data_IF_796497147757
#
_entry.id   IF_796497147757
#
_cell.length_a   1.000
_cell.length_b   1.000
_cell.length_c   1.000
_cell.angle_alpha   90.00
_cell.angle_beta   90.00
_cell.angle_gamma   90.00
#
_symmetry.space_group_name_H-M   'P 1'
#
loop_
_entity.id
_entity.type
_entity.pdbx_description
1 polymer ?
#
# COMPACT_ATOMS: atom_id res chain seq x y z
N UNK A 1 85.47 -83.60 -21.83
CA UNK A 1 84.61 -83.06 -23.38
C UNK A 1 83.94 -82.20 -23.35
N UNK A 2 84.15 -81.10 -24.30
CA UNK A 2 83.45 -80.93 -25.26
C UNK A 2 81.90 -80.73 -25.97
N UNK A 3 81.62 -79.94 -25.64
CA UNK A 3 81.73 -78.84 -27.08
C UNK A 3 80.89 -77.89 -26.61
N UNK A 4 81.46 -76.71 -27.64
CA UNK A 4 81.24 -75.18 -27.86
C UNK A 4 79.77 -75.06 -28.72
N UNK A 5 79.28 -74.20 -28.90
CA UNK A 5 78.18 -73.58 -30.19
C UNK A 5 77.43 -72.54 -29.53
N UNK A 6 77.08 -71.87 -29.68
CA UNK A 6 77.78 -70.22 -30.39
C UNK A 6 77.21 -68.97 -29.94
N UNK A 7 77.56 -67.70 -30.05
CA UNK A 7 76.96 -66.79 -29.93
C UNK A 7 76.14 -65.57 -31.07
N UNK A 8 75.49 -64.68 -30.48
CA UNK A 8 75.66 -63.02 -31.47
C UNK A 8 75.28 -62.36 -30.07
N UNK A 9 75.77 -61.35 -30.86
CA UNK A 9 76.32 -60.04 -30.02
C UNK A 9 74.84 -59.14 -29.13
N UNK A 10 75.67 -58.19 -28.13
CA UNK A 10 74.73 -57.35 -26.97
C UNK A 10 74.49 -56.09 -27.66
N UNK A 11 72.79 -55.61 -27.64
CA UNK A 11 72.66 -53.92 -27.63
C UNK A 11 72.48 -53.77 -27.03
N UNK A 12 73.06 -52.52 -26.17
CA UNK A 12 72.83 -51.46 -24.51
C UNK A 12 71.68 -51.13 -24.92
N UNK A 13 71.06 -50.76 -23.60
CA UNK A 13 70.60 -49.60 -22.99
C UNK A 13 70.51 -49.70 -21.58
N UNK A 14 70.43 -48.62 -21.18
CA UNK A 14 71.21 -48.70 -19.70
C UNK A 14 70.20 -48.40 -18.80
N UNK A 15 70.43 -48.13 -17.25
CA UNK A 15 69.51 -48.38 -16.03
C UNK A 15 68.86 -46.96 -15.11
N UNK A 16 67.82 -47.36 -14.64
CA UNK A 16 66.75 -46.40 -13.61
C UNK A 16 65.32 -46.71 -13.84
N UNK A 17 64.57 -45.99 -12.45
CA UNK A 17 64.89 -45.90 -11.41
C UNK A 17 63.15 -46.73 -10.80
N UNK A 18 63.00 -46.73 -10.01
CA UNK A 18 61.36 -46.86 -8.82
C UNK A 18 61.73 -45.83 -7.75
N UNK A 19 60.53 -44.87 -7.61
CA UNK A 19 59.34 -44.78 -7.67
C UNK A 19 58.14 -44.19 -7.70
N UNK A 20 56.90 -44.20 -7.67
CA UNK A 20 55.72 -43.06 -7.15
C UNK A 20 54.75 -43.86 -7.26
N UNK A 21 53.55 -43.71 -5.91
CA UNK A 21 52.26 -44.15 -5.96
C UNK A 21 51.76 -42.66 -6.54
N UNK A 22 50.80 -42.61 -7.37
CA UNK A 22 49.60 -42.15 -8.03
C UNK A 22 48.39 -42.09 -7.49
N UNK A 23 47.92 -41.78 -6.44
CA UNK A 23 46.42 -42.38 -5.80
C UNK A 23 45.58 -40.86 -6.42
N UNK A 24 45.01 -41.19 -7.52
CA UNK A 24 44.06 -40.36 -8.24
C UNK A 24 42.90 -39.98 -6.95
N UNK A 25 43.23 -38.80 -6.30
CA UNK A 25 41.94 -37.91 -5.77
C UNK A 25 41.32 -37.39 -6.63
N UNK A 26 40.10 -37.73 -7.51
CA UNK A 26 38.93 -37.02 -7.59
C UNK A 26 38.57 -36.48 -6.98
N UNK A 27 38.51 -35.11 -6.83
CA UNK A 27 38.18 -34.13 -6.27
C UNK A 27 37.12 -33.36 -7.01
N UNK A 28 35.78 -33.76 -7.14
CA UNK A 28 34.64 -33.09 -7.69
C UNK A 28 34.26 -31.95 -6.72
N UNK A 29 34.69 -30.58 -7.17
CA UNK A 29 34.30 -29.46 -7.07
C UNK A 29 32.64 -29.42 -6.97
N UNK A 30 31.85 -29.42 -5.98
CA UNK A 30 30.52 -29.40 -5.94
C UNK A 30 30.80 -27.36 -5.81
N UNK A 31 30.25 -26.98 -6.59
CA UNK A 31 29.99 -25.56 -6.65
C UNK A 31 28.67 -25.54 -5.86
N UNK A 32 28.53 -25.39 -4.82
CA UNK A 32 27.31 -25.09 -3.97
C UNK A 32 27.40 -22.92 -4.11
N UNK A 33 26.86 -22.71 -5.55
CA UNK A 33 26.21 -21.52 -5.68
C UNK A 33 24.75 -21.32 -4.40
N UNK A 34 25.11 -20.72 -3.25
CA UNK A 34 24.63 -20.25 -2.01
C UNK A 34 23.34 -19.09 -2.95
N UNK A 35 22.52 -20.06 -3.65
CA UNK A 35 20.90 -19.30 -3.04
C UNK A 35 20.97 -19.13 -2.27
N UNK A 36 20.63 -17.87 -1.87
CA UNK A 36 19.89 -17.34 -0.79
C UNK A 36 18.26 -17.45 -1.02
N UNK A 37 18.09 -18.56 -0.77
CA UNK A 37 16.72 -19.47 -0.60
C UNK A 37 16.40 -18.72 0.25
N UNK A 38 15.12 -17.53 0.50
CA UNK A 38 14.89 -17.05 1.59
C UNK A 38 14.20 -18.12 2.12
N UNK A 39 14.04 -19.06 2.80
CA UNK A 39 13.54 -20.61 3.55
C UNK A 39 11.94 -19.77 3.74
N UNK A 40 10.89 -19.40 3.09
CA UNK A 40 9.50 -19.93 2.70
C UNK A 40 9.62 -21.21 3.61
N UNK A 41 8.66 -20.80 4.70
CA UNK A 41 8.70 -22.22 5.51
C UNK A 41 8.07 -23.06 4.73
N UNK A 42 8.81 -24.63 5.91
CA UNK A 42 8.33 -25.58 5.21
C UNK A 42 6.90 -25.63 5.03
N UNK A 43 6.07 -26.05 3.64
CA UNK A 43 4.72 -26.25 3.46
C UNK A 43 4.07 -27.21 4.14
N UNK A 44 2.60 -27.14 4.62
CA UNK A 44 1.76 -27.96 5.18
C UNK A 44 2.23 -29.25 4.70
N UNK A 45 1.88 -30.58 4.74
CA UNK A 45 1.59 -31.58 4.45
C UNK A 45 2.92 -32.18 3.93
N UNK A 46 4.26 -31.48 3.79
CA UNK A 46 5.60 -31.58 3.49
C UNK A 46 5.61 -32.86 4.06
N UNK A 47 6.29 -34.17 3.77
CA UNK A 47 6.53 -35.63 4.51
C UNK A 47 8.17 -35.28 4.43
N UNK A 48 8.47 -35.47 5.98
CA UNK A 48 9.17 -35.73 6.44
C UNK A 48 10.25 -36.97 6.63
N UNK A 49 11.09 -37.56 5.67
CA UNK A 49 11.43 -38.82 5.78
C UNK A 49 12.65 -39.32 6.57
N UNK A 50 13.23 -40.16 7.24
CA UNK A 50 14.48 -40.27 7.82
C UNK A 50 14.82 -41.84 7.66
N UNK A 51 16.19 -41.76 7.26
CA UNK A 51 16.16 -43.46 7.39
C UNK A 51 18.06 -43.70 7.62
N UNK A 52 17.72 -44.11 8.83
CA UNK A 52 19.43 -44.25 9.47
C UNK A 52 20.12 -45.31 8.41
N UNK A 53 21.65 -45.38 8.04
CA UNK A 53 22.12 -46.61 7.34
C UNK A 53 23.52 -46.86 8.27
N UNK A 54 23.91 -48.15 8.58
CA UNK A 54 25.15 -48.83 9.41
C UNK A 54 26.06 -49.51 8.37
N UNK A 55 27.16 -48.57 8.30
CA UNK A 55 28.13 -49.29 7.60
C UNK A 55 29.37 -50.42 8.23
N UNK A 56 29.74 -51.05 7.84
CA UNK A 56 31.10 -52.18 8.66
C UNK A 56 31.58 -53.13 8.09
N UNK A 57 32.24 -53.42 8.35
CA UNK A 57 33.11 -54.60 7.39
C UNK A 57 33.52 -55.77 8.21
N UNK A 58 33.31 -56.96 7.16
CA UNK A 58 33.76 -58.31 7.55
C UNK A 58 35.22 -58.88 6.50
N UNK A 59 36.11 -58.80 7.27
CA UNK A 59 37.76 -58.73 6.37
C UNK A 59 37.94 -57.92 5.90
N UNK A 60 38.34 -57.90 4.80
CA UNK A 60 38.14 -56.73 3.44
C UNK A 60 37.55 -55.89 3.05
N UNK A 61 35.97 -56.84 3.48
CA UNK A 61 34.67 -56.14 2.16
C UNK A 61 34.17 -55.09 3.48
N UNK A 62 33.57 -54.13 2.80
CA UNK A 62 32.89 -53.33 3.47
C UNK A 62 31.18 -53.73 2.97
N UNK A 63 30.24 -53.59 3.94
CA UNK A 63 28.80 -53.79 3.90
C UNK A 63 28.19 -52.73 4.26
N UNK A 64 27.07 -52.74 4.24
CA UNK A 64 25.81 -51.71 4.49
C UNK A 64 24.36 -52.07 4.93
N UNK A 65 23.72 -51.52 5.56
CA UNK A 65 22.35 -52.22 6.23
C UNK A 65 21.68 -51.34 6.20
N UNK A 66 20.86 -50.57 5.79
CA UNK A 66 19.30 -49.26 6.28
C UNK A 66 18.67 -49.86 7.63
N UNK A 67 18.29 -49.32 8.21
CA UNK A 67 17.07 -49.64 8.96
C UNK A 67 15.76 -49.10 8.18
N UNK A 68 14.44 -49.41 8.95
CA UNK A 68 13.28 -48.69 8.64
C UNK A 68 13.47 -47.24 7.87
N UNK A 69 12.42 -46.41 7.34
CA UNK A 69 11.93 -45.03 6.97
C UNK A 69 10.95 -44.90 8.06
N UNK A 70 11.40 -43.49 8.74
CA UNK A 70 9.99 -43.08 9.75
C UNK A 70 10.15 -41.86 9.00
N UNK A 71 8.60 -41.73 8.49
CA UNK A 71 8.09 -40.53 8.37
C UNK A 71 7.02 -40.18 8.87
N UNK A 72 6.86 -38.54 8.97
CA UNK A 72 5.48 -37.68 9.23
C UNK A 72 5.52 -36.71 8.63
N UNK A 73 4.43 -36.09 8.66
CA UNK A 73 3.61 -34.75 7.71
C UNK A 73 4.06 -33.42 8.51
N UNK A 74 4.44 -32.63 8.32
CA UNK A 74 4.45 -31.24 8.72
C UNK A 74 3.07 -30.91 8.56
N UNK A 75 2.80 -30.27 10.32
CA UNK A 75 1.58 -29.79 10.71
C UNK A 75 0.95 -28.18 9.53
N UNK A 76 -0.12 -27.93 9.68
CA UNK A 76 -0.23 -26.19 9.39
C UNK A 76 -0.22 -25.55 10.27
N UNK A 77 0.13 -24.69 10.17
CA UNK A 77 0.15 -23.57 11.07
C UNK A 77 -0.61 -22.72 10.48
N UNK A 78 -1.87 -22.02 11.33
CA UNK A 78 -2.92 -21.03 10.84
C UNK A 78 -2.36 -20.00 11.73
N UNK A 79 -2.06 -18.67 10.88
CA UNK A 79 -1.82 -18.01 11.37
C UNK A 79 -2.00 -16.20 10.07
N UNK A 80 -2.43 -15.46 10.41
CA UNK A 80 -2.96 -14.24 9.69
C UNK A 80 -2.58 -12.81 10.53
N UNK A 81 -2.14 -12.33 9.27
CA UNK A 81 -2.00 -10.88 9.69
C UNK A 81 -3.78 -9.75 9.08
N UNK A 82 -3.75 -8.71 9.70
CA UNK A 82 -4.20 -7.44 8.91
C UNK A 82 -3.28 -6.23 9.44
N UNK A 83 -3.33 -5.39 8.38
CA UNK A 83 -2.83 -4.15 8.50
C UNK A 83 -3.56 -3.02 7.86
N UNK A 84 -3.47 -1.91 8.16
CA UNK A 84 -4.30 -0.84 7.16
C UNK A 84 -3.14 -0.23 6.57
N UNK A 85 -3.21 0.03 5.16
CA UNK A 85 -2.27 0.76 4.64
C UNK A 85 -2.18 2.66 4.21
N UNK A 86 -3.31 2.75 4.69
CA UNK A 86 -3.73 4.43 5.33
C UNK A 86 -2.56 5.18 5.85
N UNK A 87 -2.07 5.82 5.63
CA UNK A 87 -0.82 6.44 6.23
C UNK A 87 -1.30 7.14 7.29
N UNK A 88 -2.78 7.53 7.75
CA UNK A 88 -3.09 7.91 9.02
C UNK A 88 -4.54 8.28 8.11
N UNK A 89 -5.17 9.29 9.40
CA UNK A 89 -6.61 9.43 9.18
C UNK A 89 -6.99 9.70 7.87
N UNK A 90 -8.18 9.11 7.26
CA UNK A 90 -8.68 9.47 5.82
C UNK A 90 -9.49 10.71 5.89
N UNK A 91 -9.02 12.13 5.31
CA UNK A 91 -10.15 12.99 5.56
C UNK A 91 -11.55 12.77 4.51
N UNK A 92 -12.37 13.08 4.99
CA UNK A 92 -14.24 12.75 4.34
C UNK A 92 -14.63 14.34 4.48
N UNK A 93 -15.71 14.64 3.03
CA UNK A 93 -16.69 15.21 3.52
C UNK A 93 -17.96 14.71 3.95
N UNK A 94 -18.79 15.16 5.30
CA UNK A 94 -20.01 14.56 5.60
C UNK A 94 -20.80 14.40 4.61
N UNK A 95 -21.39 13.53 4.21
CA UNK A 95 -22.53 12.88 3.02
C UNK A 95 -22.34 12.47 2.30
N UNK A 96 -20.61 12.41 1.69
CA UNK A 96 -20.21 11.57 1.21
C UNK A 96 -20.39 9.73 0.64
N UNK A 97 -20.86 9.58 -0.81
CA UNK A 97 -20.96 8.05 -0.50
C UNK A 97 -19.79 7.73 -0.87
N UNK A 98 -19.49 5.96 -0.69
CA UNK A 98 -18.55 5.17 -1.45
C UNK A 98 -16.97 5.92 -1.21
N UNK A 99 -16.97 6.12 0.23
CA UNK A 99 -15.82 6.62 0.94
C UNK A 99 -14.67 5.07 1.33
N UNK A 100 -13.69 5.24 1.31
CA UNK A 100 -12.87 3.73 1.47
C UNK A 100 -11.90 3.87 1.87
N UNK A 101 -11.47 3.10 3.18
CA UNK A 101 -9.98 2.59 3.99
C UNK A 101 -9.45 1.24 3.52
N UNK A 102 -8.21 1.28 3.72
CA UNK A 102 -7.57 0.45 2.70
C UNK A 102 -6.68 -0.59 3.78
N UNK A 103 -7.00 -1.73 3.30
CA UNK A 103 -6.46 -2.78 4.16
C UNK A 103 -5.92 -3.99 3.27
N UNK A 104 -4.41 -4.21 4.13
CA UNK A 104 -4.05 -6.08 3.36
C UNK A 104 -4.00 -6.85 4.44
N UNK A 105 -4.70 -8.27 3.91
CA UNK A 105 -4.69 -9.33 4.67
C UNK A 105 -3.59 -10.03 3.88
N UNK A 106 -2.52 -10.47 5.45
CA UNK A 106 -1.81 -12.14 4.74
C UNK A 106 -1.90 -12.95 5.43
N UNK A 107 -1.96 -14.48 4.60
CA UNK A 107 -1.48 -15.69 5.65
C UNK A 107 0.01 -15.62 5.97
N UNK A 108 -0.15 -15.49 7.06
CA UNK A 108 1.43 -15.71 7.70
C UNK A 108 1.38 -17.00 8.14
N UNK A 109 1.07 -17.95 7.89
CA UNK A 109 0.88 -19.39 8.04
C UNK A 109 1.55 -20.18 6.90
N UNK A 110 1.58 -21.50 7.19
CA UNK A 110 2.57 -22.66 6.22
C UNK A 110 1.49 -23.47 5.30
N UNK A 111 0.47 -23.04 5.22
CA UNK A 111 -0.54 -23.87 4.36
C UNK A 111 -1.80 -22.69 3.56
N UNK A 112 -2.68 -23.57 2.81
CA UNK A 112 -3.48 -22.76 2.28
C UNK A 112 -4.90 -22.48 3.42
N UNK A 113 -5.57 -21.16 3.58
CA UNK A 113 -5.95 -21.22 4.47
C UNK A 113 -7.25 -20.48 4.05
N UNK A 114 -8.71 -20.35 4.33
CA UNK A 114 -9.76 -20.01 4.23
C UNK A 114 -9.76 -18.92 5.00
N UNK A 115 -10.08 -17.08 5.13
CA UNK A 115 -10.58 -16.74 6.41
C UNK A 115 -11.89 -16.24 5.94
N UNK A 116 -12.57 -15.82 6.73
CA UNK A 116 -14.21 -14.71 7.02
C UNK A 116 -13.56 -13.83 7.39
N UNK A 117 -13.59 -12.36 6.26
CA UNK A 117 -13.68 -11.19 6.50
C UNK A 117 -15.02 -10.59 7.64
N UNK A 118 -14.84 -9.47 7.92
CA UNK A 118 -16.06 -8.93 8.81
C UNK A 118 -15.47 -7.38 9.08
N UNK A 119 -16.37 -6.66 8.76
CA UNK A 119 -15.90 -5.13 9.19
C UNK A 119 -17.26 -4.50 9.75
N UNK A 120 -16.80 -3.97 11.23
CA UNK A 120 -17.80 -2.95 11.64
C UNK A 120 -17.50 -1.65 11.45
N UNK A 121 -18.63 -0.39 11.07
CA UNK A 121 -18.12 0.54 11.62
C UNK A 121 -19.04 1.41 12.27
N UNK A 122 -20.10 0.51 12.88
CA UNK A 122 -20.59 1.62 13.93
C UNK A 122 -19.65 1.40 15.49
N UNK A 123 -18.26 1.62 15.86
CA UNK A 123 -17.50 1.97 16.88
C UNK A 123 -17.84 2.64 17.81
N UNK A 124 -18.45 2.12 18.92
CA UNK A 124 -18.46 3.20 20.27
C UNK A 124 -17.26 3.93 20.70
N UNK A 125 -17.43 5.16 21.12
CA UNK A 125 -16.27 6.07 21.40
C UNK A 125 -15.39 6.90 20.48
N UNK A 126 -16.02 6.83 19.23
CA UNK A 126 -15.72 7.82 18.11
C UNK A 126 -17.05 8.38 18.35
N UNK A 127 -16.53 9.76 17.12
CA UNK A 127 -17.91 10.94 16.97
C UNK A 127 -19.07 10.38 16.02
N UNK A 128 -18.84 9.53 14.99
CA UNK A 128 -19.73 9.22 14.57
C UNK A 128 -19.78 7.55 13.30
N UNK A 129 -20.78 7.11 12.97
CA UNK A 129 -20.27 5.79 12.63
C UNK A 129 -20.51 5.83 11.09
N UNK A 130 -19.84 5.49 10.49
CA UNK A 130 -19.95 5.41 8.90
C UNK A 130 -20.86 4.39 8.48
N UNK A 131 -21.62 4.27 7.46
CA UNK A 131 -22.16 3.15 7.12
C UNK A 131 -21.52 2.32 5.98
N UNK A 132 -21.50 0.68 6.60
CA UNK A 132 -20.63 0.07 5.85
C UNK A 132 -21.43 -0.10 4.50
N UNK A 133 -21.05 0.06 3.38
CA UNK A 133 -21.39 -0.53 1.86
C UNK A 133 -20.84 -2.30 1.73
N UNK A 134 -19.50 -2.43 1.88
CA UNK A 134 -19.26 -3.85 1.84
C UNK A 134 -17.41 -3.88 1.87
N UNK A 135 -17.04 -4.94 1.70
CA UNK A 135 -15.34 -4.84 1.44
C UNK A 135 -15.11 -5.89 -0.24
N UNK A 136 -14.31 -4.88 -0.55
CA UNK A 136 -13.66 -5.56 -2.24
C UNK A 136 -12.43 -5.43 -2.04
N UNK A 137 -12.05 -6.15 -2.78
CA UNK A 137 -10.88 -6.35 -3.43
C UNK A 137 -10.03 -5.70 -4.64
N UNK A 138 -8.74 -5.13 -4.47
CA UNK A 138 -8.33 -4.58 -5.31
C UNK A 138 -7.75 -5.76 -6.28
N UNK A 139 -8.97 -5.64 -7.47
CA UNK A 139 -8.50 -6.66 -8.43
C UNK A 139 -7.56 -6.37 -9.27
N UNK A 140 -7.58 -5.16 -9.88
CA UNK A 140 -6.49 -4.59 -10.55
C UNK A 140 -5.09 -4.51 -10.30
N UNK A 141 -4.65 -4.32 -9.02
CA UNK A 141 -3.66 -4.00 -8.64
C UNK A 141 -3.21 -2.71 -8.39
N UNK A 142 -4.06 -1.58 -8.44
CA UNK A 142 -3.56 0.04 -8.28
C UNK A 142 -3.68 0.72 -7.55
N UNK A 143 -4.17 -0.09 -6.02
CA UNK A 143 -3.91 0.58 -4.97
C UNK A 143 -5.14 1.30 -4.55
N UNK A 144 -6.71 1.70 -5.84
CA UNK A 144 -7.58 2.63 -5.64
C UNK A 144 -8.73 1.73 -5.61
N UNK A 145 -9.73 1.71 -5.37
CA UNK A 145 -11.02 1.84 -4.88
C UNK A 145 -11.68 2.54 -6.50
N UNK A 146 -12.14 1.33 -7.55
CA UNK A 146 -12.89 2.25 -8.67
C UNK A 146 -14.32 0.71 -8.67
N UNK A 147 -15.09 2.19 -8.43
CA UNK A 147 -16.08 1.10 -8.31
C UNK A 147 -16.66 0.51 -9.98
N UNK A 148 -16.93 -1.27 -9.51
CA UNK A 148 -17.27 -2.20 -10.85
C UNK A 148 -15.88 -1.99 -11.81
N UNK A 149 -15.12 -2.31 -11.08
CA UNK A 149 -13.43 -2.40 -11.28
C UNK A 149 -13.15 -3.53 -10.14
N UNK A 150 -13.26 -3.00 -8.71
CA UNK A 150 -12.73 -3.78 -7.49
C UNK A 150 -13.99 -4.23 -7.65
N UNK A 151 -13.69 -5.50 -7.27
CA UNK A 151 -14.85 -6.51 -7.27
C UNK A 151 -15.21 -6.66 -5.52
N UNK A 152 -16.91 -6.88 -4.98
CA UNK A 152 -17.05 -6.71 -3.95
C UNK A 152 -16.55 -8.62 -3.48
N UNK A 153 -16.17 -8.38 -2.36
CA UNK A 153 -15.30 -10.21 -1.75
C UNK A 153 -16.23 -11.14 -1.31
N UNK A 154 -16.79 -12.14 -2.28
CA UNK A 154 -17.98 -12.99 -2.48
C UNK A 154 -18.36 -13.60 -0.51
N UNK A 155 -19.04 -13.54 -0.47
CA UNK A 155 -19.54 -13.96 1.26
C UNK A 155 -18.66 -13.52 1.82
N UNK A 156 -17.51 -12.30 1.86
CA UNK A 156 -16.69 -12.23 3.10
C UNK A 156 -15.65 -13.34 3.18
N UNK A 157 -15.48 -14.45 2.15
CA UNK A 157 -14.15 -15.05 2.29
C UNK A 157 -12.89 -15.08 1.46
N UNK A 158 -11.93 -14.73 1.74
CA UNK A 158 -10.80 -14.53 1.30
C UNK A 158 -10.18 -16.58 1.24
N UNK A 159 -9.52 -17.23 0.02
CA UNK A 159 -8.86 -18.35 0.33
C UNK A 159 -7.13 -17.49 -0.54
N UNK A 160 -6.69 -17.91 1.03
CA UNK A 160 -5.29 -17.34 0.43
C UNK A 160 -4.22 -18.71 0.78
N UNK A 161 -3.20 -18.74 -0.25
CA UNK A 161 -1.84 -19.60 0.28
C UNK A 161 -1.07 -19.03 0.99
N UNK A 162 -0.19 -19.90 1.39
CA UNK A 162 0.64 -19.67 2.01
C UNK A 162 1.68 -18.46 1.39
N UNK A 163 1.72 -16.90 2.53
CA UNK A 163 2.75 -16.31 2.65
C UNK A 163 1.81 -15.33 1.15
N UNK A 164 0.58 -16.09 1.46
CA UNK A 164 -0.07 -14.50 -0.07
C UNK A 164 -0.82 -13.64 0.42
N UNK A 165 -1.10 -12.32 0.26
CA UNK A 165 -2.07 -11.37 0.93
C UNK A 165 -3.24 -11.15 -0.40
N UNK A 166 -3.62 -10.30 -0.01
CA UNK A 166 -4.76 -9.45 -0.75
C UNK A 166 -4.90 -7.68 -0.21
N UNK A 167 -5.20 -6.81 -0.65
CA UNK A 167 -5.35 -5.51 -0.51
C UNK A 167 -6.97 -5.63 -0.66
N UNK A 168 -7.39 -4.76 0.40
CA UNK A 168 -8.96 -4.48 0.35
C UNK A 168 -9.70 -3.25 0.52
N UNK A 169 -10.45 -2.65 0.02
CA UNK A 169 -11.26 -1.40 0.45
C UNK A 169 -12.38 -1.66 1.08
N UNK A 170 -12.39 -1.13 2.36
CA UNK A 170 -13.84 -1.14 3.25
C UNK A 170 -14.35 0.03 2.91
N UNK A 171 -15.93 -0.20 1.83
CA UNK A 171 -16.18 0.76 1.58
C UNK A 171 -17.34 1.11 2.08
N UNK A 172 -17.43 2.68 2.76
CA UNK A 172 -18.48 3.41 3.35
C UNK A 172 -18.80 4.73 3.25
N UNK A 173 -20.76 4.50 3.46
CA UNK A 173 -21.30 5.85 3.60
C UNK A 173 -20.60 7.10 4.38
N UNK A 174 -20.65 8.01 4.32
CA UNK A 174 -20.26 8.84 5.33
C UNK A 174 -21.81 9.59 5.69
N UNK A 175 -21.98 9.47 7.26
CA UNK A 175 -23.76 10.03 7.37
C UNK A 175 -23.25 11.64 7.28
N UNK A 176 -24.02 12.89 6.92
CA UNK A 176 -24.23 13.89 7.30
C UNK A 176 -24.16 14.38 8.68
N UNK A 177 -24.93 13.87 9.37
CA UNK A 177 -25.18 13.99 11.07
C UNK A 177 -24.30 13.06 12.16
N UNK A 178 -24.23 13.53 13.09
CA UNK A 178 -23.91 12.23 14.77
C UNK A 178 -25.13 11.31 14.59
N UNK A 179 -24.64 10.37 15.20
CA UNK A 179 -25.60 9.60 15.46
C UNK A 179 -27.23 9.83 16.26
N UNK A 180 -27.32 11.09 16.94
CA UNK A 180 -27.98 11.43 16.99
C UNK A 180 -29.21 11.85 16.36
N UNK A 181 -28.89 11.89 14.51
CA UNK A 181 -29.30 12.47 14.01
C UNK A 181 -29.65 13.77 13.53
N UNK A 182 -29.98 14.15 14.28
CA UNK A 182 -29.61 16.17 13.75
C UNK A 182 -28.44 17.09 14.31
N UNK A 183 -27.31 16.90 14.84
CA UNK A 183 -26.41 17.21 14.79
C UNK A 183 -25.29 17.34 13.78
N UNK A 184 -25.22 18.08 12.68
CA UNK A 184 -24.09 18.07 11.55
C UNK A 184 -22.74 17.92 12.11
N UNK A 185 -21.68 16.84 11.32
CA UNK A 185 -20.90 16.41 11.76
C UNK A 185 -20.09 17.86 11.40
N UNK A 186 -19.02 18.25 12.80
CA UNK A 186 -18.03 19.14 12.44
C UNK A 186 -16.55 18.62 12.01
N UNK A 187 -15.35 19.74 11.53
CA UNK A 187 -14.45 19.43 11.23
C UNK A 187 -13.69 18.42 12.18
N UNK A 188 -12.45 17.60 12.07
CA UNK A 188 -11.93 17.12 12.99
C UNK A 188 -12.42 16.19 13.52
N UNK A 189 -13.93 15.80 13.77
CA UNK A 189 -14.63 14.56 14.30
C UNK A 189 -14.17 13.40 13.66
N UNK A 190 -14.50 12.53 14.06
CA UNK A 190 -13.93 11.09 13.48
C UNK A 190 -15.22 9.55 13.55
N UNK A 191 -14.74 8.82 12.84
CA UNK A 191 -15.45 7.91 12.56
C UNK A 191 -14.46 6.82 12.03
N UNK A 192 -14.80 5.25 12.65
CA UNK A 192 -13.67 4.36 12.83
C UNK A 192 -14.50 2.99 12.06
N UNK A 193 -13.25 1.89 11.08
CA UNK A 193 -14.02 1.13 10.78
C UNK A 193 -13.30 0.52 11.21
N UNK A 194 -13.19 -1.14 12.05
CA UNK A 194 -12.72 -2.36 12.85
C UNK A 194 -12.84 -3.22 11.36
N UNK A 195 -11.95 -3.88 10.40
CA UNK A 195 -11.58 -5.05 9.99
C UNK A 195 -11.03 -6.60 10.93
N UNK A 196 -11.87 -7.81 11.10
CA UNK A 196 -11.37 -8.37 12.01
C UNK A 196 -11.76 -9.39 10.64
N UNK A 197 -10.70 -10.58 11.33
CA UNK A 197 -10.16 -11.48 9.71
C UNK A 197 -10.36 -13.31 11.27
N UNK A 198 -10.99 -14.31 10.80
CA UNK A 198 -11.11 -15.51 11.19
C UNK A 198 -10.65 -16.38 10.56
N UNK A 199 -9.93 -17.66 10.67
CA UNK A 199 -9.29 -18.71 9.98
C UNK A 199 -11.11 -19.92 10.00
N UNK A 200 -11.69 -19.86 9.00
CA UNK A 200 -12.21 -20.82 8.82
C UNK A 200 -11.89 -22.23 9.45
N UNK A 201 -10.80 -22.61 9.20
CA UNK A 201 -10.54 -23.80 10.07
C UNK A 201 -10.41 -24.31 11.38
N UNK A 202 -10.07 -22.70 12.31
CA UNK A 202 -10.75 -22.57 13.72
C UNK A 202 -9.90 -21.34 14.41
N UNK A 203 -10.19 -21.69 15.66
CA UNK A 203 -10.03 -20.76 16.66
C UNK A 203 -9.22 -21.22 18.23
N UNK A 204 -8.35 -20.33 19.05
CA UNK A 204 -8.36 -20.62 19.73
C UNK A 204 -6.91 -20.52 20.45
N UNK A 205 -6.29 -20.96 21.71
CA UNK A 205 -4.78 -20.42 22.03
C UNK A 205 -3.99 -21.20 21.34
N UNK A 206 -2.87 -20.28 21.64
CA UNK A 206 -1.73 -20.61 20.31
C UNK A 206 -0.91 -22.03 21.07
N UNK A 207 -0.99 -22.94 20.00
CA UNK A 207 -0.38 -24.48 19.90
C UNK A 207 -1.83 -25.15 20.06
N UNK A 208 -2.85 -24.70 19.93
CA UNK A 208 -3.91 -25.30 20.00
C UNK A 208 -4.02 -26.61 18.82
N UNK A 209 -3.97 -28.07 18.80
CA UNK A 209 -4.20 -28.67 18.04
C UNK A 209 -5.77 -29.16 17.04
N UNK A 210 -5.77 -28.26 15.92
CA UNK A 210 -7.05 -28.83 15.12
C UNK A 210 -6.84 -30.12 14.16
N UNK A 211 -7.39 -31.84 14.76
CA UNK A 211 -6.90 -33.08 14.13
C UNK A 211 -7.17 -33.02 13.22
N UNK A 212 -6.97 -32.94 11.70
CA UNK A 212 -7.30 -33.13 10.45
C UNK A 212 -7.85 -31.87 9.83
N UNK A 213 -7.54 -31.15 10.53
CA UNK A 213 -8.18 -29.56 10.41
C UNK A 213 -7.20 -28.97 9.37
N UNK A 214 -6.08 -29.12 9.17
CA UNK A 214 -5.20 -28.50 8.43
C UNK A 214 -5.66 -28.89 6.50
N UNK A 215 -5.10 -28.45 5.96
CA UNK A 215 -4.75 -28.56 4.24
C UNK A 215 -5.49 -29.78 3.60
N UNK A 216 -6.52 -29.55 2.96
CA UNK A 216 -7.28 -31.00 2.72
C UNK A 216 -8.02 -31.40 3.22
N UNK A 217 -8.03 -31.39 4.42
CA UNK A 217 -8.68 -31.74 6.12
C UNK A 217 -7.89 -33.56 6.14
N UNK A 218 -6.49 -33.66 5.50
CA UNK A 218 -5.86 -34.88 5.55
C UNK A 218 -5.00 -34.68 6.60
N UNK A 219 -4.50 -33.43 6.79
CA UNK A 219 -3.11 -33.27 8.19
C UNK A 219 -3.96 -32.38 9.58
N UNK A 220 -3.26 -32.34 10.49
CA UNK A 220 -3.29 -31.53 11.55
C UNK A 220 -2.80 -30.24 11.87
N UNK A 221 -4.03 -29.37 11.48
CA UNK A 221 -3.54 -27.93 12.10
C UNK A 221 -3.26 -27.19 13.30
N UNK A 222 -2.41 -26.51 13.94
CA UNK A 222 -1.94 -25.45 14.73
C UNK A 222 -2.38 -24.24 14.47
N UNK A 223 -3.29 -23.76 15.72
CA UNK A 223 -3.31 -22.46 15.95
C UNK A 223 -2.24 -21.79 16.31
N UNK A 224 -1.37 -20.53 15.12
CA UNK A 224 -0.42 -19.61 15.64
C UNK A 224 -1.27 -18.73 16.86
N UNK A 225 0.00 -17.49 16.65
CA UNK A 225 0.14 -16.53 17.34
C UNK A 225 -1.13 -15.44 17.17
N UNK A 226 -2.21 -15.18 16.03
CA UNK A 226 -3.23 -14.83 15.91
C UNK A 226 -4.05 -15.46 16.52
N UNK A 227 -3.53 -16.71 16.91
CA UNK A 227 -5.14 -17.48 17.96
C UNK A 227 -6.53 -17.67 17.15
N UNK A 228 -5.41 -17.78 15.60
CA UNK A 228 -6.77 -17.85 14.61
C UNK A 228 -8.37 -17.11 14.78
N UNK A 229 -7.96 -16.03 16.05
CA UNK A 229 -9.42 -15.18 16.72
C UNK A 229 -8.88 -14.32 15.58
N UNK A 230 -10.51 -13.15 16.14
CA UNK A 230 -9.85 -11.76 14.62
C UNK A 230 -8.93 -11.32 15.26
N UNK A 231 -8.01 -11.26 14.13
CA UNK A 231 -7.27 -10.29 13.77
C UNK A 231 -7.68 -9.24 13.83
N UNK A 232 -7.62 -7.99 14.41
CA UNK A 232 -8.77 -6.68 13.98
C UNK A 232 -7.06 -5.84 13.76
N UNK A 233 -7.96 -4.58 13.22
CA UNK A 233 -7.52 -3.48 12.93
C UNK A 233 -8.31 -2.51 12.35
N UNK A 234 -8.05 -1.68 13.29
CA UNK A 234 -9.12 -0.26 12.89
C UNK A 234 -8.49 0.47 12.10
N UNK A 235 -9.13 1.62 11.28
CA UNK A 235 -8.82 2.49 10.26
C UNK A 235 -9.76 3.64 10.93
N UNK A 236 -9.27 5.07 10.40
CA UNK A 236 -10.18 5.90 10.98
C UNK A 236 -10.45 6.99 9.80
N UNK A 237 -11.58 7.42 9.61
CA UNK A 237 -12.21 8.75 9.14
C UNK A 237 -12.25 9.96 9.61
N UNK A 238 -11.42 10.97 8.84
CA UNK A 238 -11.65 12.79 9.76
C UNK A 238 -12.76 13.14 8.80
N UNK A 239 -13.46 13.69 9.59
CA UNK A 239 -14.13 14.70 9.12
C UNK A 239 -13.74 15.83 8.37
N UNK A 240 -13.19 16.50 7.40
CA UNK A 240 -13.20 17.61 6.61
C UNK A 240 -14.39 18.21 5.83
N UNK A 241 -15.11 18.83 6.67
CA UNK A 241 -16.62 19.60 6.50
C UNK A 241 -16.37 20.72 5.35
N UNK A 242 -15.06 21.08 4.57
CA UNK A 242 -14.95 22.17 3.73
C UNK A 242 -14.15 21.84 2.82
N UNK A 243 -14.42 21.64 1.42
CA UNK A 243 -13.48 21.76 0.11
C UNK A 243 -13.32 23.20 -0.50
N UNK A 244 -12.15 23.66 -0.71
CA UNK A 244 -11.97 24.90 -1.27
C UNK A 244 -11.01 24.79 -2.79
N UNK A 245 -12.07 24.95 -3.60
CA UNK A 245 -11.32 25.43 -4.99
C UNK A 245 -10.97 26.67 -5.39
N UNK A 246 -9.85 27.13 -5.88
CA UNK A 246 -9.58 28.47 -6.98
C UNK A 246 -9.38 28.05 -8.47
N UNK A 247 -10.11 28.88 -9.01
CA UNK A 247 -9.52 28.73 -10.38
C UNK A 247 -9.43 30.27 -11.14
N UNK A 248 -8.53 30.48 -11.71
CA UNK A 248 -7.86 31.24 -12.24
C UNK A 248 -7.57 31.28 -13.51
N UNK A 249 -8.19 32.46 -14.67
CA UNK A 249 -8.61 32.75 -15.57
C UNK A 249 -7.79 33.94 -15.96
N UNK A 250 -7.58 34.48 -17.31
CA UNK A 250 -7.02 35.82 -18.03
C UNK A 250 -8.02 36.23 -18.87
N UNK A 251 -8.06 36.92 -19.49
CA UNK A 251 -8.90 37.60 -20.77
C UNK A 251 -8.19 39.12 -21.25
N UNK A 252 -7.58 39.04 -22.51
CA UNK A 252 -6.80 40.26 -22.90
C UNK A 252 -7.08 40.98 -24.15
N UNK A 253 -6.91 41.81 -23.68
CA UNK A 253 -7.33 43.36 -24.90
C UNK A 253 -6.13 44.45 -24.90
N UNK A 254 -5.72 43.64 -26.21
CA UNK A 254 -4.55 44.57 -26.89
C UNK A 254 -5.17 45.61 -27.84
N UNK A 255 -4.32 47.00 -27.25
CA UNK A 255 -4.59 48.37 -27.59
C UNK A 255 -5.24 48.82 -28.88
N UNK A 256 -5.48 47.63 -30.03
CA UNK A 256 -5.85 47.62 -31.17
C UNK A 256 -7.56 46.55 -31.02
N UNK A 257 -7.57 46.98 -30.28
CA UNK A 257 -9.16 46.37 -29.91
C UNK A 257 -9.32 44.39 -30.43
N UNK A 258 -7.96 43.56 -30.26
CA UNK A 258 -7.22 41.93 -30.28
C UNK A 258 -7.47 41.50 -29.26
N UNK A 259 -6.69 40.46 -29.06
CA UNK A 259 -6.87 39.35 -27.89
C UNK A 259 -5.05 39.19 -27.86
N UNK A 260 -4.34 39.91 -28.32
CA UNK A 260 -2.92 39.39 -27.93
C UNK A 260 -1.87 39.78 -27.45
N UNK A 261 -1.27 39.18 -26.63
CA UNK A 261 -0.44 39.49 -25.40
C UNK A 261 0.77 40.74 -26.20
N UNK A 262 0.56 41.63 -26.31
CA UNK A 262 1.54 42.55 -27.36
C UNK A 262 1.73 44.07 -25.53
N UNK A 263 2.78 44.22 -25.68
CA UNK A 263 3.11 45.34 -24.61
C UNK A 263 1.70 46.04 -25.02
N UNK A 264 1.54 47.19 -23.64
CA UNK A 264 0.31 48.02 -23.52
C UNK A 264 -0.93 47.23 -23.80
N UNK A 265 -1.28 45.62 -23.79
CA UNK A 265 -2.27 45.14 -24.05
C UNK A 265 -2.56 44.91 -22.47
N UNK A 266 -4.08 44.98 -21.95
CA UNK A 266 -4.32 45.39 -20.86
C UNK A 266 -5.04 43.05 -20.36
N UNK A 267 -4.63 42.73 -19.72
CA UNK A 267 -5.26 41.90 -18.71
C UNK A 267 -5.74 41.62 -17.73
N UNK A 268 -7.01 41.09 -17.75
CA UNK A 268 -8.12 40.79 -17.08
C UNK A 268 -8.01 39.54 -16.69
N UNK A 269 -7.66 39.28 -14.90
CA UNK A 269 -7.24 37.82 -14.34
C UNK A 269 -8.87 38.04 -13.60
N UNK A 270 -9.26 36.66 -13.56
CA UNK A 270 -10.88 36.33 -12.84
C UNK A 270 -10.21 34.97 -11.67
N UNK A 271 -10.43 35.02 -10.23
CA UNK A 271 -10.23 34.26 -9.89
C UNK A 271 -11.45 34.04 -9.60
N UNK A 272 -12.36 32.87 -9.53
CA UNK A 272 -13.13 32.25 -8.53
C UNK A 272 -12.63 31.20 -7.60
N UNK A 273 -13.34 31.59 -6.38
CA UNK A 273 -13.04 30.67 -5.29
C UNK A 273 -14.24 30.13 -4.96
N UNK A 274 -14.30 28.91 -4.71
CA UNK A 274 -15.44 27.58 -4.10
C UNK A 274 -15.56 27.29 -2.90
N UNK A 275 -16.17 27.79 -2.19
CA UNK A 275 -16.18 26.75 -0.88
C UNK A 275 -17.42 25.82 -1.25
N UNK A 276 -17.26 23.89 -0.69
CA UNK A 276 -18.42 23.48 -0.64
C UNK A 276 -17.83 22.90 0.27
N UNK A 277 -19.14 21.49 0.92
CA UNK A 277 -18.89 20.96 1.57
C UNK A 277 -20.06 21.99 2.94
N UNK A 278 -20.26 20.72 4.43
CA UNK A 278 -21.10 21.58 5.40
C UNK A 278 -20.54 22.53 6.39
N UNK A 279 -19.41 23.40 5.98
CA UNK A 279 -18.75 23.54 7.27
C UNK A 279 -17.97 24.77 6.79
N UNK A 280 -17.57 25.80 7.65
CA UNK A 280 -17.12 27.06 7.41
C UNK A 280 -15.72 27.52 7.25
N UNK A 281 -15.17 28.09 6.28
CA UNK A 281 -13.86 28.15 5.83
C UNK A 281 -13.70 30.09 6.18
N UNK A 282 -12.67 30.04 7.33
CA UNK A 282 -13.23 31.12 8.62
C UNK A 282 -11.70 31.87 7.91
N UNK A 283 -12.20 32.91 7.82
CA UNK A 283 -11.19 33.88 7.66
C UNK A 283 -10.36 34.14 6.15
N UNK A 284 -11.24 33.48 5.45
CA UNK A 284 -10.68 33.58 4.20
C UNK A 284 -9.84 34.38 3.39
N UNK A 285 -8.89 34.37 2.76
CA UNK A 285 -8.05 35.55 2.44
C UNK A 285 -7.12 34.91 0.92
N UNK A 286 -7.74 35.57 0.09
CA UNK A 286 -6.65 35.76 -1.51
C UNK A 286 -5.76 36.65 -1.42
N UNK A 287 -4.71 36.19 -1.81
CA UNK A 287 -3.40 36.91 -1.93
C UNK A 287 -2.36 36.26 -3.44
N UNK A 288 -2.87 36.94 -4.15
CA UNK A 288 -1.83 36.91 -6.20
C UNK A 288 -0.69 37.95 -6.14
N UNK A 289 0.10 37.17 -6.60
CA UNK A 289 0.96 38.12 -6.72
C UNK A 289 1.45 38.49 -8.40
N UNK A 290 1.51 40.42 -8.33
CA UNK A 290 1.27 40.86 -10.10
C UNK A 290 2.72 40.08 -10.21
N UNK A 291 2.58 39.56 -11.75
CA UNK A 291 3.54 38.81 -12.77
C UNK A 291 4.26 39.69 -13.02
N UNK A 292 5.44 39.29 -13.39
CA UNK A 292 6.89 40.18 -14.01
C UNK A 292 6.33 41.00 -15.31
N UNK A 293 7.36 42.03 -15.81
CA UNK A 293 6.86 42.87 -16.94
C UNK A 293 5.14 42.78 -17.00
N UNK A 294 4.46 43.22 -16.08
CA UNK A 294 3.30 44.14 -15.84
C UNK A 294 2.88 44.61 -14.54
N UNK A 295 2.45 45.57 -15.32
CA UNK A 295 2.14 46.87 -14.43
C UNK A 295 0.73 46.46 -13.60
N UNK A 296 0.11 46.76 -12.48
CA UNK A 296 -0.73 46.70 -12.15
C UNK A 296 -2.04 47.83 -12.64
N UNK A 297 -3.16 47.94 -12.81
CA UNK A 297 -4.01 48.89 -13.28
C UNK A 297 -4.67 49.27 -12.25
N UNK A 298 -4.33 50.89 -11.45
CA UNK A 298 -5.34 51.06 -10.43
C UNK A 298 -6.77 50.89 -10.55
N UNK A 299 -7.59 50.67 -9.40
CA UNK A 299 -8.82 50.53 -9.59
C UNK A 299 -9.73 49.87 -10.38
N UNK A 300 -8.77 48.71 -10.76
CA UNK A 300 -9.26 47.34 -11.79
C UNK A 300 -9.70 46.60 -10.54
N UNK A 301 -9.51 46.00 -9.12
CA UNK A 301 -9.87 45.22 -8.27
C UNK A 301 -11.51 45.10 -8.29
N UNK A 302 -12.04 43.93 -8.20
CA UNK A 302 -13.46 44.04 -7.67
C UNK A 302 -13.35 42.21 -6.95
N UNK A 303 -14.86 42.53 -6.31
CA UNK A 303 -15.39 41.32 -5.49
C UNK A 303 -16.91 41.41 -6.11
N UNK A 304 -16.86 39.97 -7.50
CA UNK A 304 -18.65 39.75 -7.26
C UNK A 304 -19.13 41.14 -8.14
N UNK A 305 -17.95 41.32 -8.99
CA UNK A 305 -18.53 42.88 -9.80
C UNK A 305 -18.61 44.11 -8.83
N UNK A 306 -18.55 44.33 -8.08
CA UNK A 306 -18.17 45.33 -7.05
C UNK A 306 -16.98 45.81 -6.63
N UNK A 307 -16.60 47.14 -7.31
CA UNK A 307 -15.27 47.73 -7.06
C UNK A 307 -15.03 47.45 -5.53
N UNK A 308 -13.32 47.23 -5.26
CA UNK A 308 -12.75 47.33 -4.55
C UNK A 308 -11.88 48.63 -4.02
N UNK A 309 -11.72 49.24 -3.38
CA UNK A 309 -10.47 49.80 -3.06
C UNK A 309 -8.96 49.70 -3.43
N UNK A 310 -8.16 50.11 -3.55
CA UNK A 310 -6.64 49.85 -4.14
C UNK A 310 -5.68 49.97 -2.38
N UNK A 311 -6.32 50.65 -1.25
CA UNK A 311 -5.51 51.17 -0.67
C UNK A 311 -5.72 50.12 1.06
N UNK A 312 -4.74 50.26 1.75
CA UNK A 312 -5.25 49.20 2.81
C UNK A 312 -6.38 49.60 3.60
N UNK A 313 -7.04 48.74 4.44
CA UNK A 313 -7.71 49.26 5.37
C UNK A 313 -8.89 49.46 5.29
N UNK A 314 -9.30 50.13 3.93
CA UNK A 314 -10.64 50.67 3.85
C UNK A 314 -11.79 49.78 3.60
N UNK A 315 -11.43 48.89 2.88
CA UNK A 315 -12.70 47.58 2.43
C UNK A 315 -11.64 46.11 2.67
N UNK A 316 -12.05 45.30 1.87
CA UNK A 316 -11.61 44.10 1.72
C UNK A 316 -10.91 43.41 1.01
N UNK A 317 -10.89 44.62 -0.50
CA UNK A 317 -9.51 44.21 -1.17
C UNK A 317 -8.18 45.20 -0.57
N UNK A 318 -6.79 45.11 -1.30
CA UNK A 318 -5.59 46.02 -0.90
C UNK A 318 -5.15 45.53 -2.10
N UNK A 319 -4.31 46.52 -2.80
CA UNK A 319 -3.11 46.61 -4.08
C UNK A 319 -2.20 46.95 -3.35
N UNK A 320 -1.15 46.43 -2.39
CA UNK A 320 0.06 46.51 -2.15
C UNK A 320 1.38 46.67 -2.60
N UNK A 321 2.44 47.55 -2.25
CA UNK A 321 3.60 47.39 -2.95
C UNK A 321 3.89 48.52 -3.66
N UNK A 322 5.67 49.22 -3.95
CA UNK A 322 5.66 50.54 -4.74
C UNK A 322 6.45 50.18 -5.89
N UNK A 323 6.64 49.95 -7.40
CA UNK A 323 5.29 49.59 -7.87
C UNK A 323 4.13 48.45 -6.71
N UNK A 324 3.09 48.36 -7.15
CA UNK A 324 1.86 47.53 -6.59
C UNK A 324 2.88 46.14 -7.29
N UNK A 325 2.63 45.31 -6.24
CA UNK A 325 3.37 43.88 -6.41
C UNK A 325 2.13 42.35 -5.79
N UNK A 326 1.63 42.91 -5.22
CA UNK A 326 0.66 41.44 -4.59
C UNK A 326 -1.04 42.74 -5.01
N UNK A 327 -1.70 41.50 -5.07
CA UNK A 327 -3.53 41.80 -4.44
C UNK A 327 -3.58 41.46 -3.29
N UNK A 328 -4.48 41.53 -2.43
CA UNK A 328 -5.37 40.89 -1.21
C UNK A 328 -6.46 41.33 -1.11
N UNK A 329 -7.29 40.21 -1.30
CA UNK A 329 -8.94 40.08 -1.05
C UNK A 329 -9.23 39.25 0.04
N UNK A 330 -10.08 39.72 1.22
CA UNK A 330 -10.18 39.15 2.47
C UNK A 330 -11.79 38.92 2.37
N UNK A 331 -12.29 37.33 2.10
CA UNK A 331 -13.45 37.21 1.82
C UNK A 331 -13.76 37.01 3.16
N UNK A 332 -13.78 36.90 4.09
CA UNK A 332 -14.31 36.65 5.55
C UNK A 332 -14.61 35.21 6.15
N UNK A 333 -15.91 34.77 6.48
CA UNK A 333 -16.63 33.93 6.65
C UNK A 333 -16.94 33.25 5.51
N UNK A 334 -16.59 31.94 4.64
CA UNK A 334 -17.44 31.50 3.65
C UNK A 334 -17.95 30.11 3.98
N UNK A 335 -19.21 29.87 4.00
CA UNK A 335 -19.73 28.69 3.75
C UNK A 335 -20.27 27.99 2.10
N UNK A 336 -20.65 27.33 2.10
CA UNK A 336 -20.95 26.91 0.87
C UNK A 336 -21.73 27.73 0.00
N UNK A 337 -20.55 27.85 -1.45
CA UNK A 337 -20.65 29.00 -2.39
C UNK A 337 -19.53 29.71 -3.09
N UNK A 338 -19.59 30.38 -3.83
CA UNK A 338 -18.12 31.13 -4.50
C UNK A 338 -18.44 32.29 -4.66
N UNK A 339 -17.31 33.08 -4.93
CA UNK A 339 -17.00 34.47 -5.02
C UNK A 339 -15.85 34.98 -6.40
N UNK A 340 -16.53 35.86 -6.98
CA UNK A 340 -15.36 36.13 -7.84
C UNK A 340 -14.67 37.46 -7.86
N UNK A 341 -13.21 37.26 -8.11
CA UNK A 341 -12.20 38.40 -7.80
C UNK A 341 -12.33 38.07 -9.06
N UNK A 342 -11.71 40.12 -9.50
CA UNK A 342 -10.98 40.12 -10.51
C UNK A 342 -10.17 41.33 -10.52
N UNK A 343 -8.95 41.63 -11.40
CA UNK A 343 -8.03 42.79 -11.46
C UNK A 343 -7.47 42.88 -12.88
N UNK A 344 -7.26 43.49 -13.14
CA UNK A 344 -6.47 43.87 -14.58
C UNK A 344 -4.83 44.14 -14.25
N UNK A 345 -3.95 44.28 -15.17
CA UNK A 345 -2.72 44.47 -15.42
C UNK A 345 -2.46 44.85 -16.21
N UNK A 346 -1.71 45.48 -16.95
CA UNK A 346 -0.91 45.36 -18.70
C UNK A 346 0.53 45.22 -18.67
N UNK A 347 0.82 44.81 -19.84
CA UNK A 347 1.87 44.51 -20.13
C UNK A 347 3.12 45.97 -20.47
N UNK A 348 4.10 45.57 -19.85
CA UNK A 348 4.77 46.41 -20.14
C UNK A 348 5.49 46.23 -21.31
#
# INVERSE_FOLDING_TARGET
MTMNLQHPPPGRYPPRPHPLALLLLFAIAFVLTTMAALATGTPAGTLISNTAQASYSVGASSLSKSSNTSTFAVAELINVNVVSQDGGNVGVVPGTDDQYLTFTVTNTGNGDESFTLSADSAIAGDDFDPTLVGIFADTNGDGQYTPGVDLAVPGGVVDLAADAGVTLFVVNNIPSTLPDGVTPIADGQTGTTSVSITSNTGSGALGTLIPNGGDGGTIDAIIGSSGGLPATTDATYTATSISLDVAKTAVIVDPYGGSTPIPGATVTYSLVVTVSGSGTAVGLTITDPIPANTTYKPGSLTLDGVGLSDGAGNDDGEATGSPVNLITVRLGDMTAGSKTITFAVVID
#
